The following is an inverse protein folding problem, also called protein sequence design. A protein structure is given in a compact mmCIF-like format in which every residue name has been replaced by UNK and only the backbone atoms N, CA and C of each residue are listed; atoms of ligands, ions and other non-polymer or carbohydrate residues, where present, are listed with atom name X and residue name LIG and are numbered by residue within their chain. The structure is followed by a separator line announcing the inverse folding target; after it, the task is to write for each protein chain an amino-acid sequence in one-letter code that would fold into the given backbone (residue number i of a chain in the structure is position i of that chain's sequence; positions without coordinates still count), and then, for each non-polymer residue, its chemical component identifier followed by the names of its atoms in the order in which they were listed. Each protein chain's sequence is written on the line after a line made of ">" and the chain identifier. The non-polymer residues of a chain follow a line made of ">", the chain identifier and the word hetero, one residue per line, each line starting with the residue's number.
data_IF_482504364368
#
_entry.id   IF_482504364368
#
_cell.length_a   1.000
_cell.length_b   1.000
_cell.length_c   1.000
_cell.angle_alpha   90.00
_cell.angle_beta   90.00
_cell.angle_gamma   90.00
#
_symmetry.space_group_name_H-M   'P 1'
#
loop_
_entity.id
_entity.type
_entity.pdbx_description
1 polymer ?
#
# COMPACT_ATOMS: atom_id res chain seq x y z
N UNK A 1 14.05 1.23 17.30
CA UNK A 1 14.66 0.30 16.38
C UNK A 1 14.20 -1.11 16.01
N UNK A 2 13.85 -0.89 15.09
CA UNK A 2 12.81 -1.98 13.90
C UNK A 2 13.89 -3.33 14.23
N UNK A 3 12.89 -4.25 14.90
CA UNK A 3 13.37 -5.56 14.74
C UNK A 3 14.09 -6.56 13.46
N UNK A 4 14.77 -7.31 13.73
CA UNK A 4 15.75 -7.66 12.97
C UNK A 4 14.52 -8.80 12.04
N UNK A 5 13.21 -9.47 12.41
CA UNK A 5 12.55 -10.04 12.02
C UNK A 5 11.77 -9.43 11.19
N UNK A 6 11.72 -8.33 11.45
CA UNK A 6 10.45 -7.22 10.93
C UNK A 6 11.29 -6.67 9.19
N UNK A 7 12.33 -6.60 9.49
CA UNK A 7 13.29 -6.16 8.68
C UNK A 7 12.97 -6.81 7.29
N UNK A 8 13.54 -8.51 8.02
CA UNK A 8 13.79 -9.42 6.76
C UNK A 8 12.37 -9.91 6.31
N UNK A 9 11.39 -9.49 6.74
CA UNK A 9 10.15 -10.11 6.53
C UNK A 9 9.95 -9.06 5.27
N UNK A 10 9.72 -7.94 5.61
CA UNK A 10 9.58 -6.76 4.32
C UNK A 10 10.55 -6.91 3.50
N UNK A 11 11.63 -7.25 2.98
CA UNK A 11 12.79 -7.27 2.55
C UNK A 11 12.00 -8.75 1.56
N UNK A 12 11.52 -9.57 2.12
CA UNK A 12 11.25 -10.92 1.51
C UNK A 12 9.67 -10.65 1.17
N UNK A 13 8.90 -10.01 1.60
CA UNK A 13 7.48 -9.28 0.76
C UNK A 13 7.79 -8.66 -0.50
N UNK A 14 8.47 -7.59 -0.27
CA UNK A 14 9.08 -6.69 -1.96
C UNK A 14 9.73 -7.03 -2.55
N UNK A 15 10.43 -8.52 -2.46
CA UNK A 15 11.26 -9.77 -3.59
C UNK A 15 12.02 -9.37 -3.89
N UNK A 16 13.04 -8.43 -2.63
CA UNK A 16 14.52 -8.27 -2.80
C UNK A 16 15.46 -8.78 -3.51
N UNK A 17 15.46 -10.18 -2.78
CA UNK A 17 16.16 -11.58 -3.35
C UNK A 17 15.79 -11.94 -5.00
N UNK A 18 14.42 -11.60 -5.48
CA UNK A 18 14.37 -11.83 -6.73
C UNK A 18 14.72 -11.02 -7.59
N UNK A 19 14.90 -9.51 -7.26
CA UNK A 19 15.39 -7.94 -7.80
C UNK A 19 14.06 -7.37 -8.04
N UNK A 20 12.89 -7.68 -7.90
CA UNK A 20 11.91 -7.03 -8.32
C UNK A 20 12.01 -5.83 -7.54
N UNK A 21 12.11 -4.95 -6.45
CA UNK A 21 12.38 -3.94 -5.83
C UNK A 21 13.73 -4.03 -5.11
N UNK A 22 14.34 -2.56 -4.96
CA UNK A 22 15.18 -2.38 -4.19
C UNK A 22 15.08 -1.45 -3.10
N UNK A 23 15.80 -1.84 -1.60
CA UNK A 23 15.31 -0.64 -0.74
C UNK A 23 16.21 0.73 -0.87
N UNK A 24 15.13 1.62 -0.82
CA UNK A 24 15.96 3.11 -0.59
C UNK A 24 15.71 3.71 0.61
N UNK A 25 16.72 4.62 0.82
CA UNK A 25 16.42 5.55 2.30
C UNK A 25 15.65 7.13 1.69
N UNK A 26 14.42 7.46 1.84
CA UNK A 26 14.10 8.48 1.83
C UNK A 26 14.12 9.72 2.76
N UNK A 27 13.87 11.02 2.71
CA UNK A 27 13.73 12.09 4.11
C UNK A 27 12.27 12.15 3.85
N UNK A 28 11.29 12.24 4.96
CA UNK A 28 9.74 12.38 4.44
C UNK A 28 9.80 13.86 5.47
N UNK A 29 9.10 14.53 4.97
CA UNK A 29 8.65 16.11 5.67
C UNK A 29 7.33 15.82 6.28
N UNK A 30 7.59 16.53 7.13
CA UNK A 30 6.30 15.98 8.85
C UNK A 30 5.80 17.27 9.27
N UNK A 31 4.65 17.27 10.13
CA UNK A 31 4.65 18.18 11.07
C UNK A 31 5.84 18.19 12.07
N UNK A 32 6.22 17.55 12.02
CA UNK A 32 7.04 17.08 13.48
C UNK A 32 8.65 17.23 13.38
N UNK A 33 8.72 17.31 11.65
CA UNK A 33 9.61 17.57 11.56
C UNK A 33 10.24 16.36 10.00
N UNK A 34 11.87 16.64 9.88
CA UNK A 34 12.49 15.42 8.67
C UNK A 34 12.51 14.39 9.24
N UNK A 35 12.00 13.09 8.47
CA UNK A 35 11.55 11.71 9.15
C UNK A 35 12.42 10.92 8.35
N UNK A 36 13.71 10.10 8.54
CA UNK A 36 14.52 8.96 7.29
C UNK A 36 13.76 7.59 7.86
N UNK A 37 13.58 7.57 6.14
CA UNK A 37 12.68 6.52 6.14
C UNK A 37 13.08 5.27 4.96
N UNK A 38 13.00 4.03 5.36
CA UNK A 38 13.67 2.85 4.76
C UNK A 38 12.16 2.80 3.55
N UNK A 39 12.30 2.74 2.27
CA UNK A 39 11.42 2.73 0.91
C UNK A 39 11.86 1.58 0.48
N UNK A 40 11.21 0.97 -0.70
CA UNK A 40 11.42 0.39 -2.18
C UNK A 40 10.76 0.27 -2.87
N UNK A 41 11.45 0.50 -3.89
CA UNK A 41 11.14 1.35 -5.44
C UNK A 41 11.61 0.31 -6.39
N UNK A 42 10.68 0.01 -7.20
CA UNK A 42 10.93 -1.19 -8.52
C UNK A 42 12.31 -1.05 -9.35
N UNK A 43 12.97 -1.53 -9.14
CA UNK A 43 14.09 -1.36 -9.95
C UNK A 43 14.21 -1.25 -11.46
N UNK A 44 13.24 -2.52 -11.86
CA UNK A 44 13.07 -2.14 -13.19
C UNK A 44 11.74 -1.56 -13.12
N UNK A 45 11.42 -0.59 -13.98
CA UNK A 45 9.91 -0.14 -13.74
C UNK A 45 9.28 -0.14 -15.19
N UNK A 46 8.00 -1.38 -14.81
CA UNK A 46 6.81 -1.64 -15.45
C UNK A 46 5.70 -0.66 -15.70
N UNK A 47 5.99 0.17 -16.58
CA UNK A 47 4.82 1.04 -16.90
C UNK A 47 3.42 0.22 -17.83
N UNK A 48 2.09 0.53 -16.51
CA UNK A 48 1.29 -0.37 -16.77
C UNK A 48 -0.05 0.26 -15.96
N UNK A 49 -1.51 -0.24 -16.43
CA UNK A 49 -2.44 0.19 -15.35
C UNK A 49 -2.65 -0.52 -14.40
N UNK A 50 -3.09 0.35 -13.55
CA UNK A 50 -2.87 -0.89 -12.21
C UNK A 50 -4.27 -1.79 -12.46
N UNK A 51 -4.61 -2.73 -11.46
CA UNK A 51 -6.41 -3.34 -11.55
C UNK A 51 -6.93 -2.52 -10.51
N UNK A 52 -8.43 -2.64 -10.51
CA UNK A 52 -9.10 -1.85 -9.94
C UNK A 52 -9.39 -2.37 -8.42
N UNK A 53 -8.85 -3.60 -8.53
CA UNK A 53 -9.33 -4.02 -7.26
C UNK A 53 -7.42 -3.66 -6.12
N UNK A 54 -6.66 -3.54 -6.63
CA UNK A 54 -5.10 -2.77 -6.24
C UNK A 54 -5.91 -1.24 -5.87
N UNK A 55 -5.90 -0.54 -6.72
CA UNK A 55 -6.38 1.03 -6.57
C UNK A 55 -7.71 1.18 -5.55
N UNK A 56 -8.13 0.09 -5.44
CA UNK A 56 -9.44 0.14 -4.10
C UNK A 56 -8.48 0.22 -2.59
N UNK A 57 -7.38 -0.47 -2.70
CA UNK A 57 -7.04 -1.29 -2.04
C UNK A 57 -5.93 0.13 -1.24
N UNK A 58 -5.77 0.99 -2.26
CA UNK A 58 -4.61 2.24 -2.18
C UNK A 58 -5.47 3.43 -1.41
N UNK A 59 -6.86 3.33 -2.39
CA UNK A 59 -7.36 4.33 -1.95
C UNK A 59 -8.22 4.05 -0.25
N UNK A 60 -8.51 3.28 -0.30
CA UNK A 60 -9.32 2.85 0.98
C UNK A 60 -8.04 2.98 2.06
N UNK A 61 -6.52 2.62 2.26
CA UNK A 61 -5.70 2.84 3.05
C UNK A 61 -5.52 4.31 3.34
N UNK A 62 -5.25 5.20 2.15
CA UNK A 62 -5.25 6.92 1.81
C UNK A 62 -6.43 7.08 2.64
N UNK A 63 -7.64 7.34 2.45
CA UNK A 63 -8.78 7.20 3.54
C UNK A 63 -8.27 7.19 4.82
N UNK A 64 -8.13 5.74 5.17
CA UNK A 64 -8.09 5.24 7.05
C UNK A 64 -7.03 6.28 7.43
N UNK A 65 -6.01 6.58 6.84
CA UNK A 65 -4.98 7.09 7.36
C UNK A 65 -4.86 9.21 7.30
N UNK A 66 -5.99 9.36 6.82
CA UNK A 66 -5.94 10.92 6.60
C UNK A 66 -5.29 11.44 5.41
N UNK A 67 -4.85 10.77 4.71
CA UNK A 67 -4.05 11.42 3.83
C UNK A 67 -4.72 12.86 3.05
N UNK A 68 -3.86 13.63 2.95
CA UNK A 68 -4.68 15.01 2.33
C UNK A 68 -5.42 14.82 0.98
N UNK A 69 -6.29 15.75 1.33
CA UNK A 69 -8.00 15.73 0.14
C UNK A 69 -7.59 15.49 -1.09
N UNK A 70 -6.38 16.57 -1.79
CA UNK A 70 -5.90 16.23 -3.04
C UNK A 70 -5.27 15.36 -3.74
N UNK A 71 -4.30 15.01 -2.72
CA UNK A 71 -3.70 13.41 -2.69
C UNK A 71 -4.72 12.05 -2.91
N UNK A 72 -5.51 12.14 -1.94
CA UNK A 72 -6.65 11.26 -2.25
C UNK A 72 -7.16 11.32 -3.40
N UNK A 73 -7.77 12.70 -4.01
CA UNK A 73 -8.62 12.77 -5.61
C UNK A 73 -7.40 12.39 -6.62
N UNK A 74 -6.16 12.71 -6.65
CA UNK A 74 -5.12 12.13 -7.89
C UNK A 74 -5.12 10.57 -7.54
N UNK A 75 -5.02 10.13 -6.17
CA UNK A 75 -5.52 8.41 -6.11
C UNK A 75 -6.82 8.02 -7.06
N UNK A 76 -7.69 8.78 -6.62
CA UNK A 76 -8.99 8.05 -7.40
C UNK A 76 -9.31 8.79 -8.89
N UNK A 77 -8.26 9.59 -9.17
CA UNK A 77 -8.34 9.69 -10.78
C UNK A 77 -7.76 8.90 -11.58
N UNK A 78 -6.79 7.71 -10.72
CA UNK A 78 -5.51 7.04 -11.79
C UNK A 78 -6.86 5.57 -12.08
N UNK A 79 -6.33 5.82 -13.74
CA UNK A 79 -6.87 4.96 -14.57
C UNK A 79 -6.55 3.55 -14.64
N UNK A 80 -7.58 2.37 -14.77
CA UNK A 80 -7.43 1.16 -14.05
C UNK A 80 -7.18 -0.22 -15.53
N UNK A 81 -6.75 -0.84 -15.39
CA UNK A 81 -6.62 -1.81 -16.59
C UNK A 81 -8.47 -3.17 -16.71
N UNK A 82 -9.08 -2.39 -16.13
CA UNK A 82 -10.35 -2.96 -15.95
C UNK A 82 -10.47 -4.57 -15.47
N UNK A 83 -9.39 -4.53 -14.89
CA UNK A 83 -9.68 -6.70 -14.60
C UNK A 83 -10.48 -6.82 -13.78
N UNK A 84 -11.39 -7.63 -14.06
CA UNK A 84 -12.58 -8.24 -13.17
C UNK A 84 -12.35 -9.75 -13.06
N UNK A 85 -11.05 -10.25 -12.96
CA UNK A 85 -10.98 -11.33 -12.18
C UNK A 85 -10.71 -11.58 -10.59
N UNK A 86 -11.49 -12.55 -10.56
CA UNK A 86 -11.58 -12.88 -8.79
C UNK A 86 -10.72 -13.09 -8.15
N UNK A 87 -10.22 -12.66 -7.42
CA UNK A 87 -9.08 -12.23 -6.06
C UNK A 87 -9.51 -12.88 -5.45
N UNK A 88 -9.22 -14.09 -3.85
CA UNK A 88 -9.50 -14.28 -2.84
C UNK A 88 -9.05 -13.61 -1.38
N UNK A 89 -7.76 -12.87 -1.75
CA UNK A 89 -7.13 -11.87 -0.80
C UNK A 89 -8.56 -10.80 -0.09
N UNK A 90 -9.67 -10.47 -1.59
CA UNK A 90 -10.35 -9.29 -1.74
C UNK A 90 -11.42 -9.69 -0.81
N UNK A 91 -11.90 -11.44 -0.60
CA UNK A 91 -13.02 -11.79 0.04
C UNK A 91 -12.15 -11.73 1.58
N UNK A 92 -11.13 -11.93 1.64
CA UNK A 92 -10.83 -11.88 3.50
C UNK A 92 -10.51 -10.94 3.50
N UNK A 93 -10.14 -9.48 2.99
CA UNK A 93 -10.30 -8.38 3.69
C UNK A 93 -12.04 -7.94 3.46
N UNK A 94 -12.97 -8.04 2.57
CA UNK A 94 -13.97 -7.69 3.24
C UNK A 94 -14.82 -8.49 4.24
N UNK A 95 -14.43 -9.72 4.36
CA UNK A 95 -14.94 -10.18 5.79
C UNK A 95 -13.93 -9.77 7.11
N UNK A 96 -13.10 -9.06 7.01
CA UNK A 96 -12.14 -8.45 8.61
C UNK A 96 -12.74 -7.31 8.50
N UNK A 97 -12.96 -6.76 7.50
CA UNK A 97 -13.84 -5.48 7.58
C UNK A 97 -15.16 -5.37 8.37
N UNK A 98 -15.50 -6.37 7.62
CA UNK A 98 -17.16 -6.23 8.06
C UNK A 98 -17.45 -6.81 9.36
N UNK A 99 -16.49 -7.78 10.03
CA UNK A 99 -16.30 -8.13 11.20
C UNK A 99 -16.02 -7.02 12.29
N UNK A 100 -14.59 -6.42 11.71
CA UNK A 100 -14.40 -5.13 12.78
C UNK A 100 -15.64 -3.79 12.80
N UNK A 101 -16.51 -3.62 11.72
CA UNK A 101 -17.52 -2.70 11.86
C UNK A 101 -18.64 -3.36 12.82
N UNK A 102 -18.72 -4.65 12.61
CA UNK A 102 -20.37 -4.79 13.65
C UNK A 102 -19.23 -5.33 14.89
N UNK A 103 -17.84 -5.31 15.18
CA UNK A 103 -17.72 -5.10 16.79
C UNK A 103 -17.68 -3.34 17.22
N UNK A 104 -17.53 -2.55 16.46
CA UNK A 104 -17.65 -1.37 16.74
C UNK A 104 -19.04 -0.56 17.31
N UNK A 105 -20.06 -1.48 16.66
CA UNK A 105 -21.48 -1.17 16.83
C UNK A 105 -22.25 -2.25 17.79
N UNK A 106 -21.47 -2.93 18.60
CA UNK A 106 -22.01 -3.47 19.77
C UNK A 106 -21.16 -3.07 21.54
#
# INVERSE_FOLDING_TARGET
>A
MASFRVVVFLVRQEGVPDGIYEPIEINVQTAEGNLTCQCYQMKKCVFGLTSPQYKQILCMGAKQNDLPLEYRKMLQDIETNNFSGHIPIMDQLKDAIDKLQSAMYQ
#
